data_IF_521820837511
#
_entry.id   IF_521820837511
#
_cell.length_a   1.000
_cell.length_b   1.000
_cell.length_c   1.000
_cell.angle_alpha   90.00
_cell.angle_beta   90.00
_cell.angle_gamma   90.00
#
_symmetry.space_group_name_H-M   'P 1'
#
loop_
_entity.id
_entity.type
_entity.pdbx_description
1 polymer ?
#
# COMPACT_ATOMS: atom_id res chain seq x y z
N UNK A 1 -14.38 -2.87 25.67
CA UNK A 1 -14.17 -3.31 23.58
C UNK A 1 -15.03 -4.09 23.51
N UNK A 2 -16.29 -3.64 22.34
CA UNK A 2 -16.97 -4.64 22.01
C UNK A 2 -16.44 -5.34 20.26
N UNK A 3 -16.88 -6.55 20.20
CA UNK A 3 -16.38 -6.74 19.07
C UNK A 3 -15.80 -6.16 17.84
N UNK A 4 -16.91 -5.41 17.58
CA UNK A 4 -16.73 -4.39 16.73
C UNK A 4 -15.65 -3.50 16.38
N UNK A 5 -15.54 -3.03 17.82
CA UNK A 5 -14.68 -1.92 18.27
C UNK A 5 -13.02 -1.92 17.77
N UNK A 6 -12.89 -3.17 18.34
CA UNK A 6 -12.05 -4.35 18.09
C UNK A 6 -11.32 -4.81 17.07
N UNK A 7 -12.48 -4.93 15.82
CA UNK A 7 -12.28 -5.51 14.68
C UNK A 7 -11.88 -3.68 13.87
N UNK A 8 -12.82 -3.12 14.35
CA UNK A 8 -12.62 -1.69 13.32
C UNK A 8 -11.31 -1.28 13.70
N UNK A 9 -11.05 -0.68 14.76
CA UNK A 9 -9.32 -0.52 15.39
C UNK A 9 -8.30 -1.63 14.07
N UNK A 10 -8.24 -2.75 14.53
CA UNK A 10 -7.56 -3.87 13.36
C UNK A 10 -7.44 -2.78 11.95
N UNK A 11 -8.40 -2.65 11.69
CA UNK A 11 -8.62 -2.40 10.31
C UNK A 11 -8.10 -1.55 9.81
N UNK A 12 -8.23 -0.28 10.66
CA UNK A 12 -7.60 1.07 10.61
C UNK A 12 -6.13 1.51 10.79
N UNK A 13 -5.68 0.06 11.96
CA UNK A 13 -4.62 0.32 12.32
C UNK A 13 -3.11 -0.22 10.25
N UNK A 14 -4.20 -1.00 10.05
CA UNK A 14 -3.79 -1.92 8.98
C UNK A 14 -3.97 -0.89 7.52
N UNK A 15 -4.64 -0.43 7.64
CA UNK A 15 -4.76 1.07 6.82
C UNK A 15 -4.03 1.81 6.41
N UNK A 16 -3.82 2.29 8.38
CA UNK A 16 -2.84 3.27 8.49
C UNK A 16 -1.13 3.20 8.54
N UNK A 17 -0.69 1.57 8.66
CA UNK A 17 0.49 1.79 8.07
C UNK A 17 1.11 1.11 6.11
N UNK A 18 -0.05 0.64 5.48
CA UNK A 18 0.45 0.50 4.46
C UNK A 18 0.06 1.92 3.51
N UNK A 19 -1.05 2.70 3.89
CA UNK A 19 -1.03 4.17 3.01
C UNK A 19 -0.12 5.00 3.66
N UNK A 20 -0.41 5.21 4.88
CA UNK A 20 0.98 5.87 5.83
C UNK A 20 2.25 5.44 5.53
N UNK A 21 2.46 4.47 5.30
CA UNK A 21 3.94 3.48 4.69
C UNK A 21 4.26 4.12 3.16
N UNK A 22 3.34 4.13 2.49
CA UNK A 22 3.31 4.88 1.48
C UNK A 22 3.33 6.17 0.97
N UNK A 23 2.63 7.07 2.16
CA UNK A 23 3.06 8.80 1.98
C UNK A 23 4.17 8.75 2.57
N UNK A 24 4.68 8.37 3.81
CA UNK A 24 6.40 8.48 3.83
C UNK A 24 7.29 8.09 3.13
N UNK A 25 7.29 6.86 2.54
CA UNK A 25 8.13 6.27 1.61
C UNK A 25 8.31 7.88 0.53
N UNK A 26 6.85 8.25 0.16
CA UNK A 26 7.24 9.18 -1.16
C UNK A 26 6.83 10.66 -0.58
N UNK A 27 7.11 11.18 0.42
CA UNK A 27 6.94 12.54 0.63
C UNK A 27 8.02 12.84 1.63
N UNK A 28 8.43 11.65 2.25
CA UNK A 28 9.68 11.56 3.42
C UNK A 28 10.80 11.67 3.11
N UNK A 29 10.85 9.87 2.72
CA UNK A 29 12.25 9.13 2.47
C UNK A 29 12.63 9.24 1.68
N UNK A 30 11.98 9.98 0.36
CA UNK A 30 12.16 9.91 -1.25
C UNK A 30 12.80 11.31 -1.06
N UNK A 31 12.85 12.28 -0.88
CA UNK A 31 13.23 13.66 -0.73
C UNK A 31 14.71 13.75 0.25
N UNK A 32 14.59 12.70 1.03
CA UNK A 32 15.39 12.52 2.18
C UNK A 32 17.20 12.21 1.45
N UNK A 33 16.50 10.65 0.49
CA UNK A 33 17.43 9.72 0.02
C UNK A 33 17.77 10.45 -1.09
N UNK A 34 17.26 11.14 -1.64
CA UNK A 34 17.62 12.12 -3.30
C UNK A 34 18.88 13.38 -2.40
N UNK A 35 18.25 14.07 -1.42
CA UNK A 35 19.29 15.05 -0.79
C UNK A 35 20.71 14.56 -0.20
N UNK A 36 20.87 13.18 0.60
CA UNK A 36 21.84 13.01 1.90
C UNK A 36 22.59 12.06 0.74
N UNK A 37 22.28 11.41 -0.65
CA UNK A 37 23.13 10.41 -1.10
C UNK A 37 22.98 10.70 -2.69
N UNK A 38 24.16 10.07 -3.33
CA UNK A 38 24.10 10.38 -4.75
C UNK A 38 24.75 8.95 -5.61
N UNK A 39 24.46 8.72 -6.98
CA UNK A 39 24.83 7.45 -7.31
C UNK A 39 23.61 6.47 -7.26
N UNK A 40 24.72 5.18 -7.05
CA UNK A 40 24.32 3.94 -6.68
C UNK A 40 23.60 3.51 -5.61
N UNK A 41 24.34 4.60 -4.18
CA UNK A 41 23.70 4.41 -3.18
C UNK A 41 22.04 4.95 -2.79
N UNK A 42 21.71 5.43 -3.47
CA UNK A 42 19.97 5.79 -3.39
C UNK A 42 19.56 4.02 -3.83
N UNK A 43 19.98 3.61 -5.11
CA UNK A 43 19.15 2.25 -5.43
C UNK A 43 19.42 1.45 -4.36
N UNK A 44 20.43 1.30 -3.30
CA UNK A 44 20.89 0.55 -2.62
C UNK A 44 19.99 0.43 -1.17
N UNK A 45 19.81 1.77 -0.63
CA UNK A 45 18.90 2.20 -0.20
C UNK A 45 17.35 1.61 -0.46
N UNK A 46 17.05 1.96 -1.65
CA UNK A 46 15.33 1.14 -1.98
C UNK A 46 15.44 -0.72 -2.18
N UNK A 47 16.57 -0.94 -2.66
CA UNK A 47 16.50 -2.61 -2.46
C UNK A 47 16.63 -2.77 -1.21
N UNK A 48 17.06 -2.27 -0.05
CA UNK A 48 16.73 -2.66 1.41
C UNK A 48 15.32 -2.42 1.74
N UNK A 49 14.77 -1.23 1.45
CA UNK A 49 13.25 -0.51 2.56
C UNK A 49 12.38 -1.33 1.68
N UNK A 50 12.76 -1.45 0.20
CA UNK A 50 11.23 -2.27 0.13
C UNK A 50 10.88 -3.55 0.53
N UNK A 51 11.85 -4.71 0.85
CA UNK A 51 11.84 -6.02 1.20
C UNK A 51 11.21 -5.97 2.93
N UNK A 52 11.79 -4.87 3.55
CA UNK A 52 11.02 -4.61 4.93
C UNK A 52 10.10 -4.31 5.13
N UNK A 53 9.35 -3.28 4.47
CA UNK A 53 8.11 -2.21 3.77
C UNK A 53 6.85 -3.49 3.38
N UNK A 54 7.62 -4.20 2.16
CA UNK A 54 6.37 -5.52 1.85
C UNK A 54 6.00 -6.40 2.62
N UNK A 55 6.73 -6.79 4.05
CA UNK A 55 6.20 -7.54 4.94
C UNK A 55 5.19 -6.98 5.65
N UNK A 56 5.06 -5.70 6.08
CA UNK A 56 3.52 -4.96 6.76
C UNK A 56 3.01 -4.82 5.08
N UNK A 57 3.21 -4.78 4.52
CA UNK A 57 1.79 -4.77 3.16
C UNK A 57 1.56 -6.15 3.20
N UNK A 58 2.38 -6.82 2.99
CA UNK A 58 1.39 -8.41 3.07
C UNK A 58 0.30 -8.70 4.70
N UNK A 59 1.10 -8.33 5.45
CA UNK A 59 0.04 -8.14 6.91
C UNK A 59 -1.71 -7.40 6.59
N UNK A 60 -1.46 -6.18 6.09
CA UNK A 60 -2.49 -4.95 5.55
C UNK A 60 -3.31 -5.87 4.85
N UNK A 61 -2.78 -6.86 3.46
CA UNK A 61 -3.39 -7.35 2.61
C UNK A 61 -3.78 -8.48 3.16
N UNK A 62 -3.59 -9.03 4.19
CA UNK A 62 -4.51 -10.21 4.70
C UNK A 62 -5.54 -9.37 5.80
N UNK A 63 -5.05 -8.70 7.19
CA UNK A 63 -5.70 -8.24 7.70
C UNK A 63 -7.01 -6.93 7.35
N UNK A 64 -7.10 -6.18 6.15
CA UNK A 64 -7.70 -5.24 5.73
C UNK A 64 -9.12 -6.53 5.50
N UNK A 65 -8.88 -7.50 4.69
CA UNK A 65 -10.25 -7.69 4.37
C UNK A 65 -10.95 -8.97 4.85
N UNK A 66 -10.40 -9.60 5.71
CA UNK A 66 -10.70 -10.75 7.12
C UNK A 66 -11.64 -9.79 8.04
N UNK A 67 -11.37 -8.30 8.61
CA UNK A 67 -11.68 -7.33 9.37
C UNK A 67 -12.64 -6.51 8.47
N UNK A 68 -12.66 -6.18 7.22
CA UNK A 68 -13.59 -5.47 6.46
C UNK A 68 -14.81 -6.52 6.25
N UNK A 69 -14.50 -7.78 5.91
CA UNK A 69 -15.40 -8.83 6.21
C UNK A 69 -16.18 -9.16 7.27
N UNK A 70 -15.71 -8.88 8.48
CA UNK A 70 -15.88 -9.47 9.14
C UNK A 70 -16.86 -8.27 10.39
N UNK A 71 -16.90 -6.88 9.84
CA UNK A 71 -17.54 -5.73 10.29
C UNK A 71 -18.54 -5.78 9.38
N UNK A 72 -18.86 -6.17 8.29
CA UNK A 72 -20.50 -6.65 7.08
C UNK A 72 -20.81 -7.48 7.87
N UNK A 73 -20.69 -8.30 8.41
CA UNK A 73 -21.36 -9.77 9.06
C UNK A 73 -21.27 -9.00 10.70
N UNK A 74 -21.04 -8.27 11.43
CA UNK A 74 -21.06 -7.65 12.54
C UNK A 74 -22.47 -6.86 12.38
N UNK A 75 -22.56 -5.86 11.51
CA UNK A 75 -23.40 -4.75 11.12
C UNK A 75 -24.25 -4.65 10.27
N UNK A 76 -24.28 -5.87 9.13
CA UNK A 76 -24.87 -5.53 8.22
C UNK A 76 -25.86 -7.17 8.01
N UNK A 77 -26.39 -7.46 7.30
CA UNK A 77 -27.46 -9.40 7.15
C UNK A 77 -26.39 -9.72 5.75
N UNK A 78 -25.79 -8.89 5.46
CA UNK A 78 -25.31 -9.16 3.51
C UNK A 78 -24.38 -8.41 2.98
N UNK A 79 -23.69 -8.55 2.15
CA UNK A 79 -22.96 -7.30 1.06
C UNK A 79 -24.14 -6.63 0.21
N UNK A 80 -25.02 -7.40 0.31
CA UNK A 80 -25.95 -6.54 -0.68
C UNK A 80 -26.11 -4.94 0.32
N UNK A 81 -26.78 -5.52 1.77
CA UNK A 81 -27.23 -4.42 2.32
C UNK A 81 -26.14 -3.46 2.77
N UNK A 82 -25.00 -3.22 2.62
CA UNK A 82 -23.74 -2.64 3.35
C UNK A 82 -23.97 -1.48 2.17
N UNK A 83 -23.38 -0.39 2.55
CA UNK A 83 -23.39 1.06 2.13
C UNK A 83 -22.88 1.08 0.49
N UNK A 84 -22.67 1.68 -0.28
CA UNK A 84 -22.22 1.35 -1.72
C UNK A 84 -20.79 2.14 -1.53
N UNK A 85 -20.74 3.32 -0.55
CA UNK A 85 -19.10 3.55 -0.75
C UNK A 85 -18.63 2.42 0.11
N UNK A 86 -19.06 1.47 0.80
CA UNK A 86 -18.03 0.33 1.10
C UNK A 86 -17.47 -1.14 -0.08
N UNK A 87 -18.61 -1.01 -1.06
CA UNK A 87 -18.22 -1.73 -1.64
C UNK A 87 -17.38 -0.89 -3.03
N UNK A 88 -17.24 0.35 -3.07
CA UNK A 88 -16.41 1.10 -3.50
C UNK A 88 -14.80 0.55 -3.03
N UNK A 89 -14.82 1.00 -1.62
CA UNK A 89 -13.83 0.91 -0.86
C UNK A 89 -13.25 -0.85 -0.93
N UNK A 90 -13.98 -2.04 -1.47
CA UNK A 90 -13.65 -3.23 -1.60
C UNK A 90 -12.96 -3.20 -3.05
N UNK A 91 -13.73 -2.84 -4.17
CA UNK A 91 -13.03 -2.46 -5.59
C UNK A 91 -11.74 -1.75 -5.52
N UNK A 92 -11.35 -0.78 -4.93
CA UNK A 92 -10.83 0.04 -4.96
C UNK A 92 -9.31 -0.37 -4.31
N UNK A 93 -9.76 -1.72 -3.09
CA UNK A 93 -8.67 -2.28 -2.25
C UNK A 93 -8.08 -3.35 -3.38
N UNK A 94 -9.17 -4.30 -4.03
CA UNK A 94 -8.63 -4.99 -5.38
C UNK A 94 -7.59 -4.66 -6.17
N UNK A 95 -7.70 -2.90 -6.76
CA UNK A 95 -6.75 -2.64 -7.47
C UNK A 95 -5.21 -2.73 -7.13
N UNK A 96 -5.57 -1.77 -5.52
CA UNK A 96 -4.18 -1.62 -4.95
C UNK A 96 -3.48 -3.10 -4.34
N UNK A 97 -4.36 -3.84 -4.23
CA UNK A 97 -3.38 -5.25 -4.19
C UNK A 97 -3.00 -5.51 -5.42
N UNK A 98 -3.50 -5.58 -6.59
CA UNK A 98 -3.25 -5.66 -7.63
C UNK A 98 -1.75 -4.99 -8.62
N UNK A 99 -1.89 -3.92 -7.70
CA UNK A 99 -0.62 -2.88 -8.04
C UNK A 99 0.24 -3.40 -7.08
N UNK A 100 -0.15 -3.88 -6.40
CA UNK A 100 1.31 -4.26 -5.22
C UNK A 100 1.94 -5.35 -5.49
N UNK A 101 1.07 -6.22 -6.10
CA UNK A 101 1.68 -7.37 -6.34
C UNK A 101 2.25 -7.45 -7.84
N UNK A 102 2.21 -6.50 -8.84
CA UNK A 102 2.91 -6.14 -9.70
C UNK A 102 4.40 -6.04 -9.15
N UNK A 103 3.89 -4.79 -8.57
CA UNK A 103 5.43 -4.25 -8.27
C UNK A 103 6.89 -5.37 -7.63
N UNK A 104 5.86 -6.37 -6.29
CA UNK A 104 6.37 -7.21 -5.80
C UNK A 104 6.88 -8.29 -6.80
N UNK A 105 6.34 -8.95 -7.51
CA UNK A 105 6.61 -9.90 -8.18
C UNK A 105 7.35 -9.49 -9.77
N UNK A 106 7.48 -8.37 -9.96
CA UNK A 106 7.63 -7.88 -11.06
C UNK A 106 9.05 -7.22 -11.09
N UNK A 107 8.83 -6.32 -10.60
CA UNK A 107 9.27 -5.01 -10.47
C UNK A 107 10.56 -4.91 -9.27
N UNK A 108 9.93 -4.99 -7.89
CA UNK A 108 11.64 -6.10 -7.27
C UNK A 108 12.29 -6.39 -8.03
N UNK A 109 12.50 -7.86 -7.81
CA UNK A 109 13.24 -8.33 -8.57
C UNK A 109 14.44 -8.22 -9.96
N UNK A 110 13.69 -7.32 -10.73
CA UNK A 110 14.55 -6.33 -11.53
C UNK A 110 15.13 -5.82 -11.23
N UNK A 111 14.54 -4.25 -10.03
CA UNK A 111 15.75 -3.90 -9.27
C UNK A 111 16.73 -4.28 -8.68
N UNK A 112 16.63 -5.74 -7.95
CA UNK A 112 17.41 -6.05 -7.13
C UNK A 112 18.61 -6.47 -8.25
N UNK A 113 18.07 -7.45 -9.29
CA UNK A 113 18.77 -7.72 -10.13
C UNK A 113 19.87 -6.88 -10.99
N UNK A 114 19.10 -5.88 -11.35
CA UNK A 114 19.89 -4.40 -11.76
C UNK A 114 21.07 -3.81 -10.95
N UNK A 115 20.51 -3.75 -9.56
CA UNK A 115 21.47 -4.06 -8.28
C UNK A 115 22.88 -4.29 -8.03
N UNK A 116 22.54 -5.63 -8.19
CA UNK A 116 23.23 -6.87 -7.38
C UNK A 116 24.30 -7.06 -9.18
N UNK A 117 24.40 -6.62 -10.56
CA UNK A 117 24.68 -6.73 -11.34
C UNK A 117 25.47 -5.00 -11.65
N UNK A 118 25.67 -4.22 -10.70
CA UNK A 118 25.90 -3.14 -10.95
C UNK A 118 25.38 -1.96 -12.12
N UNK A 119 24.23 -2.70 -12.78
CA UNK A 119 23.82 -1.66 -14.06
C UNK A 119 22.78 -0.94 -13.73
N UNK A 120 23.65 0.41 -13.35
CA UNK A 120 22.71 1.28 -12.28
C UNK A 120 21.49 2.16 -13.44
N UNK A 121 21.69 1.95 -14.55
CA UNK A 121 20.68 2.76 -15.64
C UNK A 121 19.68 2.17 -15.69
N UNK A 122 19.84 0.86 -15.05
CA UNK A 122 18.53 -0.02 -15.50
C UNK A 122 17.88 -0.61 -13.70
N UNK A 123 18.97 0.04 -13.54
CA UNK A 123 18.31 0.12 -11.83
C UNK A 123 18.01 1.57 -11.88
N UNK A 124 17.83 2.27 -12.10
CA UNK A 124 16.95 3.58 -11.82
C UNK A 124 16.00 3.62 -12.99
N UNK A 125 15.88 2.70 -14.07
CA UNK A 125 14.58 2.82 -14.45
C UNK A 125 13.59 2.23 -13.55
N UNK A 126 14.14 0.45 -13.27
CA UNK A 126 13.29 -0.15 -12.38
C UNK A 126 12.86 0.70 -11.33
N UNK A 127 13.06 1.52 -10.85
CA UNK A 127 12.94 2.03 -9.28
C UNK A 127 11.85 3.34 -9.70
N UNK A 128 12.11 3.88 -11.08
CA UNK A 128 11.10 5.01 -11.53
C UNK A 128 9.99 4.21 -11.87
N UNK A 129 9.80 3.09 -12.56
CA UNK A 129 8.58 2.55 -12.56
C UNK A 129 7.76 1.61 -11.47
N UNK A 130 8.72 1.54 -10.20
CA UNK A 130 7.97 1.48 -9.09
C UNK A 130 7.17 2.44 -8.67
N UNK A 131 8.20 3.25 -8.59
CA UNK A 131 7.85 4.96 -7.87
C UNK A 131 6.29 5.47 -8.51
N UNK A 132 5.88 4.80 -9.70
CA UNK A 132 5.04 5.34 -10.26
C UNK A 132 3.73 4.42 -10.26
N UNK A 133 3.93 3.29 -9.81
CA UNK A 133 2.57 3.02 -9.62
C UNK A 133 2.47 2.54 -7.80
N UNK A 134 3.59 3.28 -6.97
CA UNK A 134 3.59 3.33 -5.75
C UNK A 134 2.89 4.86 -5.40
N UNK A 135 3.22 5.47 -6.52
CA UNK A 135 2.47 7.12 -6.47
C UNK A 135 1.11 6.82 -7.05
N UNK A 136 0.34 6.28 -7.96
CA UNK A 136 -0.83 5.72 -8.10
C UNK A 136 -1.58 4.78 -7.02
N UNK A 137 -0.70 4.06 -6.42
CA UNK A 137 -1.49 3.37 -5.18
C UNK A 137 -1.87 4.28 -3.91
N UNK A 138 -0.77 4.91 -4.06
CA UNK A 138 -0.63 6.06 -2.66
C UNK A 138 -2.31 6.96 -2.73
N UNK A 139 -2.45 7.21 -3.96
CA UNK A 139 -3.19 7.97 -4.66
C UNK A 139 -5.13 7.46 -4.20
N UNK A 140 -5.18 5.98 -5.00
CA UNK A 140 -6.20 5.53 -4.43
C UNK A 140 -6.53 4.74 -2.75
N UNK A 141 -5.30 4.99 -1.90
CA UNK A 141 -5.28 4.66 -0.80
C UNK A 141 -5.86 5.89 0.11
N UNK A 142 -5.25 6.98 -0.57
CA UNK A 142 -5.58 7.91 0.41
C UNK A 142 -7.31 8.47 0.06
N UNK A 143 -7.91 7.79 -1.28
CA UNK A 143 -9.37 8.19 -1.66
C UNK A 143 -10.01 6.97 -0.94
N UNK A 144 -10.00 6.17 -0.70
CA UNK A 144 -9.75 5.32 0.39
C UNK A 144 -10.43 5.13 1.45
N UNK A 145 -9.26 5.84 2.36
CA UNK A 145 -9.25 6.39 3.49
C UNK A 145 -10.21 7.86 3.63
N UNK A 146 -10.18 8.66 2.68
CA UNK A 146 -11.31 9.77 2.88
C UNK A 146 -12.48 9.37 2.60
N UNK A 147 -12.58 8.12 1.58
CA UNK A 147 -14.59 7.67 1.28
C UNK A 147 -14.70 7.48 2.49
N UNK A 148 -14.11 6.48 3.80
CA UNK A 148 -13.86 5.63 4.59
C UNK A 148 -14.80 6.65 5.96
N UNK A 149 -13.60 8.13 5.92
CA UNK A 149 -14.21 8.70 6.57
C UNK A 149 -15.47 9.60 6.22
N UNK A 150 -15.38 10.43 5.13
CA UNK A 150 -16.27 10.94 4.75
C UNK A 150 -17.98 10.18 4.79
N UNK A 151 -18.14 8.73 4.43
CA UNK A 151 -19.61 7.68 5.00
C UNK A 151 -20.56 8.43 3.84
N UNK A 152 -20.56 8.81 2.30
CA UNK A 152 -21.42 9.67 2.22
C UNK A 152 -22.68 8.51 1.73
N UNK A 153 -23.42 9.46 1.76
CA UNK A 153 -25.02 8.41 1.83
C UNK A 153 -25.46 7.70 0.41
N UNK A 154 -25.01 7.94 -0.78
CA UNK A 154 -25.26 7.83 -2.24
C UNK A 154 -24.84 6.29 -2.25
#
# INVERSE_FOLDING_TARGET
>A
MTAFSTVYTLHVLAALVWVGGMFFAWMVLRPAVIAALEGPARLKVWVQVFPRFFIWVWAAVIVLPVTGIGMIQLNFTGFETAPRYVQIMMGLYVVMVALFLRIHSLQLPELRRAVDAEQWAEGAAALGHIRRLVGINLIIGLAVVALAAARPVF
#
